data_IF_938801511222
#
_entry.id   IF_938801511222
#
_cell.length_a   1.000
_cell.length_b   1.000
_cell.length_c   1.000
_cell.angle_alpha   90.00
_cell.angle_beta   90.00
_cell.angle_gamma   90.00
#
_symmetry.space_group_name_H-M   'P 1'
#
loop_
_entity.id
_entity.type
_entity.pdbx_description
1 polymer ?
#
# COMPACT_ATOMS: atom_id res chain seq x y z
N UNK A 1 19.44 -1.06 -14.00
CA UNK A 1 18.91 -1.39 -15.41
C UNK A 1 17.62 -2.16 -14.92
N UNK A 2 16.26 -1.97 -15.79
CA UNK A 2 15.01 -2.37 -15.57
C UNK A 2 14.33 -1.53 -14.85
N UNK A 3 13.82 -0.74 -14.61
CA UNK A 3 12.26 0.00 -14.53
C UNK A 3 11.01 -0.77 -14.93
N UNK A 4 10.95 -1.82 -13.99
CA UNK A 4 10.03 -2.66 -14.14
C UNK A 4 8.56 -2.12 -13.43
N UNK A 5 8.35 -0.71 -14.09
CA UNK A 5 6.91 0.56 -13.76
C UNK A 5 5.91 -0.76 -13.84
N UNK A 6 5.57 -0.88 -12.42
CA UNK A 6 4.40 -1.47 -12.24
C UNK A 6 3.17 -0.71 -12.65
N UNK A 7 2.80 0.33 -13.29
CA UNK A 7 2.03 1.01 -14.26
C UNK A 7 1.67 0.89 -15.23
N UNK A 8 3.00 -0.02 -16.03
CA UNK A 8 2.84 0.09 -17.81
C UNK A 8 1.83 -0.78 -17.90
N UNK A 9 1.06 0.13 -18.47
CA UNK A 9 -0.25 -0.77 -19.68
C UNK A 9 0.33 -1.32 -20.93
N UNK A 10 0.70 -2.68 -20.76
CA UNK A 10 0.92 -3.47 -22.12
C UNK A 10 -0.07 -3.92 -23.50
N UNK A 11 -0.28 -3.53 -24.60
CA UNK A 11 -0.79 -3.92 -25.81
C UNK A 11 -0.27 -5.01 -26.39
N UNK A 12 -1.25 -5.67 -26.88
CA UNK A 12 -1.37 -7.58 -26.94
C UNK A 12 -1.94 -7.53 -28.50
N UNK A 13 -1.80 -8.66 -29.05
CA UNK A 13 -2.33 -9.39 -30.16
C UNK A 13 -2.26 -10.79 -29.75
N UNK A 14 -3.77 -11.02 -29.93
CA UNK A 14 -4.19 -12.32 -30.22
C UNK A 14 -5.45 -13.04 -31.17
N UNK A 15 -5.56 -14.22 -31.75
CA UNK A 15 -6.01 -14.45 -32.94
C UNK A 15 -8.08 -14.43 -32.33
N UNK A 16 -8.03 -14.86 -30.71
CA UNK A 16 -9.11 -14.67 -30.31
C UNK A 16 -9.65 -13.48 -29.28
N UNK A 17 -10.57 -13.04 -29.22
CA UNK A 17 -10.74 -11.76 -28.02
C UNK A 17 -10.16 -12.11 -26.65
N UNK A 18 -9.55 -12.06 -25.62
CA UNK A 18 -9.27 -12.22 -23.86
C UNK A 18 -10.42 -11.59 -23.66
N UNK A 19 -10.97 -12.64 -22.34
CA UNK A 19 -11.71 -11.93 -21.79
C UNK A 19 -11.54 -11.06 -20.74
N UNK A 20 -12.13 -10.02 -20.48
CA UNK A 20 -11.56 -8.98 -19.18
C UNK A 20 -11.65 -9.79 -17.67
N UNK A 21 -10.46 -9.41 -17.39
CA UNK A 21 -10.31 -10.31 -15.90
C UNK A 21 -8.78 -10.31 -15.78
N UNK A 22 -9.44 -11.07 -14.04
CA UNK A 22 -7.30 -11.60 -13.61
C UNK A 22 -7.24 -12.22 -14.19
N UNK A 23 -5.47 -12.78 -14.76
CA UNK A 23 -5.21 -13.86 -14.78
C UNK A 23 -3.62 -14.12 -14.60
N UNK A 24 -3.18 -15.43 -14.32
CA UNK A 24 -1.89 -15.55 -13.73
C UNK A 24 -1.63 -16.00 -15.18
N UNK A 25 -0.56 -15.05 -15.48
CA UNK A 25 0.86 -14.75 -16.43
C UNK A 25 1.37 -16.12 -16.77
N UNK A 26 1.86 -16.89 -17.99
CA UNK A 26 2.67 -17.96 -17.92
C UNK A 26 3.42 -17.44 -19.79
N UNK A 27 5.02 -17.81 -19.55
CA UNK A 27 5.91 -17.71 -20.58
C UNK A 27 6.18 -19.20 -21.00
N UNK A 28 5.74 -20.09 -20.00
CA UNK A 28 5.96 -21.24 -20.13
C UNK A 28 4.39 -22.27 -19.83
N UNK A 29 4.33 -23.28 -20.37
CA UNK A 29 3.29 -24.52 -19.93
C UNK A 29 3.80 -24.74 -18.26
N UNK A 30 2.68 -24.61 -17.30
CA UNK A 30 2.79 -24.27 -15.73
C UNK A 30 2.94 -26.34 -15.54
N UNK A 31 3.88 -26.94 -14.85
CA UNK A 31 3.92 -28.54 -14.03
C UNK A 31 2.51 -28.62 -13.84
N UNK A 32 2.06 -27.69 -12.58
CA UNK A 32 1.20 -27.65 -11.53
C UNK A 32 0.35 -26.66 -12.06
N UNK A 33 -0.71 -26.64 -12.86
CA UNK A 33 -1.45 -25.48 -13.29
C UNK A 33 -2.75 -25.21 -11.87
N UNK A 34 -2.15 -24.46 -10.88
CA UNK A 34 -3.05 -23.42 -9.93
C UNK A 34 -4.43 -22.70 -10.31
N UNK A 35 -5.86 -23.84 -9.66
CA UNK A 35 -6.91 -23.21 -10.99
C UNK A 35 -7.55 -22.04 -10.44
N UNK A 36 -6.99 -21.09 -9.42
CA UNK A 36 -7.85 -19.62 -8.95
C UNK A 36 -8.08 -18.72 -10.01
N UNK A 37 -6.94 -18.98 -10.44
CA UNK A 37 -7.07 -17.88 -11.77
C UNK A 37 -7.12 -18.77 -13.32
N UNK A 38 -7.41 -18.01 -14.31
CA UNK A 38 -7.13 -18.51 -15.47
C UNK A 38 -5.98 -18.37 -15.83
N UNK A 39 -5.10 -19.18 -16.78
CA UNK A 39 -3.80 -18.84 -17.18
C UNK A 39 -3.64 -18.33 -17.98
N UNK A 40 -2.75 -17.17 -18.42
CA UNK A 40 -2.91 -16.56 -19.68
C UNK A 40 -1.17 -16.71 -20.60
N UNK A 41 -0.94 -17.28 -21.77
CA UNK A 41 0.17 -17.36 -22.32
C UNK A 41 0.29 -16.33 -22.59
N UNK A 42 1.61 -15.71 -22.39
CA UNK A 42 2.24 -14.88 -23.15
C UNK A 42 3.72 -15.31 -24.49
N UNK A 43 3.45 -14.79 -25.30
CA UNK A 43 4.68 -15.15 -26.08
C UNK A 43 5.29 -13.79 -26.55
N UNK A 44 6.62 -14.04 -27.33
CA UNK A 44 7.25 -12.79 -27.69
C UNK A 44 6.47 -12.65 -29.64
N UNK A 45 6.18 -14.29 -30.07
CA UNK A 45 6.06 -14.38 -31.24
C UNK A 45 4.48 -15.36 -31.65
N UNK A 46 3.80 -15.47 -32.69
CA UNK A 46 3.16 -16.20 -32.97
C UNK A 46 3.45 -17.80 -32.46
N UNK A 47 2.54 -18.69 -32.00
CA UNK A 47 3.08 -20.16 -31.87
C UNK A 47 2.23 -20.52 -32.99
N UNK A 48 2.67 -21.73 -33.39
CA UNK A 48 2.25 -23.00 -34.57
C UNK A 48 1.76 -23.89 -33.70
N UNK A 49 1.49 -23.88 -32.24
CA UNK A 49 1.03 -25.16 -31.93
C UNK A 49 -0.63 -24.78 -30.86
N UNK A 50 -1.39 -25.84 -30.98
CA UNK A 50 -2.60 -25.56 -30.27
C UNK A 50 -2.28 -25.21 -28.91
N UNK A 51 -2.93 -24.23 -27.81
CA UNK A 51 -2.81 -24.29 -26.53
C UNK A 51 -3.47 -25.19 -26.01
N UNK A 52 -2.80 -25.30 -24.84
CA UNK A 52 -2.90 -26.59 -23.84
C UNK A 52 -4.27 -26.44 -23.15
N UNK A 53 -4.93 -27.24 -22.85
CA UNK A 53 -7.14 -26.87 -22.45
C UNK A 53 -6.84 -25.85 -21.55
N UNK A 54 -5.55 -26.06 -19.96
CA UNK A 54 -5.84 -25.07 -19.28
C UNK A 54 -5.33 -23.99 -19.26
N UNK A 55 -5.08 -23.30 -20.40
CA UNK A 55 -5.38 -22.15 -20.78
C UNK A 55 -6.35 -21.47 -21.40
N UNK A 56 -6.30 -20.03 -20.46
CA UNK A 56 -7.79 -19.74 -21.00
C UNK A 56 -7.89 -18.95 -22.41
N UNK A 57 -6.82 -18.21 -23.02
CA UNK A 57 -6.11 -17.84 -23.58
C UNK A 57 -4.57 -17.94 -23.86
N UNK A 58 -4.39 -16.95 -24.82
CA UNK A 58 -2.98 -16.36 -25.77
C UNK A 58 -2.79 -15.03 -25.99
N UNK A 59 -1.78 -14.87 -25.84
CA UNK A 59 -1.32 -13.37 -25.75
C UNK A 59 0.02 -13.03 -26.92
N UNK A 60 0.30 -12.26 -27.52
CA UNK A 60 1.30 -12.29 -28.56
C UNK A 60 2.16 -10.31 -27.94
N UNK A 61 3.24 -10.35 -27.25
CA UNK A 61 3.75 -9.03 -26.86
C UNK A 61 5.22 -8.89 -25.91
N UNK A 62 6.35 -8.77 -26.82
CA UNK A 62 7.63 -8.71 -26.42
C UNK A 62 8.07 -8.12 -25.19
N UNK A 63 7.02 -6.84 -25.23
CA UNK A 63 7.45 -6.13 -24.16
C UNK A 63 6.85 -6.68 -22.73
N UNK A 64 5.93 -7.04 -22.76
CA UNK A 64 5.28 -8.05 -21.36
C UNK A 64 5.48 -9.29 -21.45
N UNK A 65 6.17 -9.89 -22.42
CA UNK A 65 7.10 -11.36 -22.43
C UNK A 65 8.53 -10.93 -20.91
N UNK A 66 9.31 -10.10 -21.95
CA UNK A 66 10.15 -9.43 -21.15
C UNK A 66 10.40 -8.42 -19.46
N UNK A 67 8.76 -8.21 -19.08
CA UNK A 67 8.84 -7.54 -17.55
C UNK A 67 8.11 -8.56 -17.12
N UNK A 68 7.51 -9.81 -17.54
CA UNK A 68 6.67 -10.52 -16.47
C UNK A 68 8.20 -11.93 -15.99
N UNK A 69 7.52 -12.19 -14.40
CA UNK A 69 8.11 -14.07 -14.53
C UNK A 69 6.84 -14.72 -14.06
N UNK A 70 7.07 -16.04 -14.56
CA UNK A 70 6.03 -17.02 -14.75
C UNK A 70 5.15 -17.05 -13.22
N UNK A 71 3.83 -16.72 -13.31
CA UNK A 71 2.76 -17.07 -12.41
C UNK A 71 2.49 -15.35 -11.97
N UNK A 72 3.51 -14.40 -12.15
CA UNK A 72 2.69 -13.05 -12.33
C UNK A 72 1.43 -13.11 -12.53
N UNK A 73 0.33 -12.22 -11.70
CA UNK A 73 -0.94 -11.50 -12.04
C UNK A 73 -0.85 -10.40 -12.74
N UNK A 74 -1.82 -10.64 -13.78
CA UNK A 74 -2.19 -9.50 -14.53
C UNK A 74 -3.55 -9.26 -14.80
N UNK A 75 -4.33 -8.03 -15.23
CA UNK A 75 -5.60 -8.11 -15.54
C UNK A 75 -5.94 -7.54 -16.64
N UNK A 76 -6.76 -7.89 -17.21
CA UNK A 76 -6.73 -7.67 -18.62
C UNK A 76 -7.82 -6.71 -18.73
N UNK A 77 -8.00 -5.78 -19.56
CA UNK A 77 -8.81 -4.60 -19.82
C UNK A 77 -9.44 -4.23 -21.28
N UNK A 78 -10.24 -3.93 -21.34
CA UNK A 78 -11.42 -3.26 -22.88
C UNK A 78 -9.70 -2.84 -24.03
N UNK A 79 -9.36 -3.51 -24.79
CA UNK A 79 -8.92 -2.87 -25.87
C UNK A 79 -7.67 -3.87 -26.17
N UNK A 80 -7.16 -4.84 -25.43
CA UNK A 80 -6.00 -5.79 -25.48
C UNK A 80 -5.05 -5.35 -25.23
N UNK A 81 -5.69 -4.30 -23.24
CA UNK A 81 -4.69 -3.79 -23.01
C UNK A 81 -4.53 -4.90 -21.51
N UNK A 82 -3.21 -5.06 -21.28
CA UNK A 82 -2.83 -5.49 -20.04
C UNK A 82 -1.83 -4.97 -18.67
N UNK A 83 -2.26 -5.31 -17.51
CA UNK A 83 -1.78 -4.48 -16.36
C UNK A 83 -1.14 -5.48 -15.39
N UNK A 84 0.03 -5.71 -15.29
CA UNK A 84 0.77 -6.75 -14.24
C UNK A 84 0.10 -6.13 -12.95
N UNK A 85 -0.09 -6.60 -11.76
CA UNK A 85 -0.98 -6.15 -10.24
C UNK A 85 -0.02 -6.83 -9.39
N UNK A 86 0.17 -7.79 -9.64
CA UNK A 86 0.95 -9.00 -8.67
C UNK A 86 2.22 -9.34 -9.51
N UNK A 87 3.65 -8.85 -9.25
CA UNK A 87 5.22 -9.46 -9.76
C UNK A 87 5.97 -9.85 -8.92
N UNK A 88 6.93 -11.08 -8.93
CA UNK A 88 7.84 -11.64 -8.30
C UNK A 88 8.71 -10.83 -8.70
N UNK A 89 9.14 -9.64 -9.49
CA UNK A 89 10.10 -9.14 -9.87
C UNK A 89 9.90 -8.30 -8.61
N UNK A 90 9.22 -7.64 -8.23
CA UNK A 90 8.96 -6.57 -7.32
C UNK A 90 8.56 -6.45 -6.08
N UNK A 91 9.37 -5.89 -4.88
CA UNK A 91 9.64 -5.82 -3.80
C UNK A 91 8.36 -5.60 -2.87
N UNK A 92 7.24 -5.46 -4.10
CA UNK A 92 6.25 -4.82 -3.05
C UNK A 92 5.12 -5.00 -3.92
N UNK A 93 4.08 -5.61 -3.39
CA UNK A 93 2.88 -6.37 -4.11
C UNK A 93 1.84 -5.58 -3.45
N UNK A 94 0.71 -5.32 -4.03
CA UNK A 94 -0.46 -4.69 -3.14
C UNK A 94 -1.99 -4.97 -4.66
N UNK A 95 -3.00 -5.59 -3.64
CA UNK A 95 -4.58 -5.28 -4.45
C UNK A 95 -5.23 -4.07 -3.54
N UNK A 96 -5.85 -4.25 -4.70
CA UNK A 96 -6.79 -3.43 -4.30
C UNK A 96 -8.56 -3.79 -4.14
N UNK A 97 -8.69 -4.27 -2.81
CA UNK A 97 -9.91 -5.02 -2.71
C UNK A 97 -11.65 -3.95 -2.60
N UNK A 98 -11.34 -2.59 -2.46
CA UNK A 98 -12.25 -2.13 -2.75
C UNK A 98 -12.35 -0.30 -2.76
N UNK A 99 -13.20 0.00 -3.65
CA UNK A 99 -12.79 1.58 -3.81
C UNK A 99 -13.60 2.81 -3.13
N UNK A 100 -14.92 1.94 -1.83
CA UNK A 100 -15.65 2.84 -1.33
C UNK A 100 -14.82 2.64 0.06
N UNK A 101 -15.00 3.78 1.03
CA UNK A 101 -14.51 4.15 2.56
C UNK A 101 -15.96 4.85 2.97
N UNK A 102 -15.58 4.68 4.30
CA UNK A 102 -16.30 5.50 5.21
C UNK A 102 -15.34 6.79 5.44
N UNK A 103 -14.72 7.19 5.34
CA UNK A 103 -13.94 8.44 5.39
C UNK A 103 -13.92 9.24 3.99
N UNK A 104 -13.01 10.55 4.11
CA UNK A 104 -12.92 11.41 3.17
C UNK A 104 -11.65 12.30 3.32
N UNK A 105 -10.48 11.34 3.45
CA UNK A 105 -9.52 12.50 3.81
C UNK A 105 -9.50 13.61 3.20
N UNK A 106 -8.69 14.38 3.83
CA UNK A 106 -8.22 15.51 2.53
C UNK A 106 -6.94 15.38 2.01
N UNK A 107 -6.36 14.30 1.97
CA UNK A 107 -5.26 13.72 0.92
C UNK A 107 -5.27 12.57 0.56
N UNK A 108 -6.62 11.96 0.56
CA UNK A 108 -6.21 10.45 -0.01
C UNK A 108 -6.00 10.46 -1.43
N UNK A 109 -4.88 9.44 -1.52
CA UNK A 109 -4.50 8.79 -2.90
C UNK A 109 -5.21 8.40 -3.73
N UNK A 110 -6.41 7.91 -2.99
CA UNK A 110 -7.61 7.05 -4.30
C UNK A 110 -8.53 7.62 -3.39
N UNK A 111 -9.41 8.69 -3.90
CA UNK A 111 -10.94 9.19 -3.41
C UNK A 111 -12.11 8.05 -3.43
N UNK A 112 -12.67 8.38 -2.48
CA UNK A 112 -13.54 7.03 -2.68
C UNK A 112 -14.41 7.08 -3.51
N UNK A 113 -14.90 6.11 -4.10
CA UNK A 113 -16.34 5.56 -5.25
C UNK A 113 -17.40 5.38 -4.71
N UNK A 114 -18.89 5.61 -5.39
CA UNK A 114 -19.77 4.89 -4.60
C UNK A 114 -19.97 4.05 -6.06
N UNK A 115 -20.47 3.21 -5.81
CA UNK A 115 -20.81 1.80 -6.77
C UNK A 115 -20.68 0.22 -6.12
N UNK A 116 -20.90 -0.77 -6.52
CA UNK A 116 -20.41 -1.86 -6.28
C UNK A 116 -19.25 -2.25 -6.66
N UNK A 117 -18.54 -2.39 -5.96
CA UNK A 117 -16.95 -3.36 -6.05
C UNK A 117 -16.74 -4.47 -5.55
N UNK A 118 -18.01 -5.49 -5.25
CA UNK A 118 -17.62 -6.37 -4.58
C UNK A 118 -16.89 -7.30 -5.01
N UNK A 119 -16.69 -7.51 -6.20
CA UNK A 119 -15.79 -8.53 -7.45
C UNK A 119 -14.61 -7.94 -7.11
N UNK A 120 -13.84 -7.15 -5.99
CA UNK A 120 -12.84 -6.75 -6.30
C UNK A 120 -11.86 -7.01 -5.31
N UNK A 121 -12.91 -7.68 -4.17
CA UNK A 121 -12.57 -8.77 -2.86
C UNK A 121 -11.94 -9.95 -3.62
N UNK A 122 -13.12 -10.82 -3.94
CA UNK A 122 -13.32 -11.91 -4.37
C UNK A 122 -12.19 -11.91 -5.57
N UNK A 123 -12.08 -11.09 -6.53
CA UNK A 123 -10.51 -11.41 -7.34
C UNK A 123 -9.59 -11.11 -6.55
N UNK A 124 -9.52 -10.44 -5.19
CA UNK A 124 -8.03 -10.51 -4.73
C UNK A 124 -7.78 -11.29 -3.97
N UNK A 125 -8.80 -12.21 -3.48
CA UNK A 125 -8.48 -13.44 -2.89
C UNK A 125 -7.67 -14.30 -3.98
N UNK A 126 -8.17 -14.54 -5.10
CA UNK A 126 -8.11 -15.63 -5.90
C UNK A 126 -6.51 -14.97 -6.66
N UNK A 127 -6.10 -13.79 -7.03
CA UNK A 127 -5.00 -13.68 -7.04
C UNK A 127 -3.95 -13.47 -6.09
N UNK A 128 -4.13 -13.68 -4.56
CA UNK A 128 -3.27 -14.01 -4.23
C UNK A 128 -3.08 -15.01 -3.39
N UNK A 129 -3.78 -15.96 -3.90
CA UNK A 129 -3.68 -17.38 -3.94
C UNK A 129 -2.89 -18.35 -4.99
N UNK A 130 -3.26 -17.26 -6.14
CA UNK A 130 -2.31 -17.99 -7.14
C UNK A 130 -1.40 -17.27 -7.37
N UNK A 131 -0.95 -16.49 -7.03
CA UNK A 131 0.48 -15.74 -6.52
C UNK A 131 1.39 -16.65 -5.88
N UNK A 132 0.54 -17.04 -4.70
CA UNK A 132 1.57 -17.82 -3.65
C UNK A 132 2.86 -17.25 -3.31
N UNK A 133 2.89 -16.54 -2.91
CA UNK A 133 4.30 -15.77 -2.37
C UNK A 133 4.61 -15.78 -1.05
N UNK A 134 5.67 -16.44 -0.74
CA UNK A 134 6.41 -16.62 0.51
C UNK A 134 6.63 -14.96 0.57
N UNK A 135 5.98 -14.08 1.28
CA UNK A 135 6.00 -12.72 1.56
C UNK A 135 4.99 -11.72 2.05
N UNK A 136 5.26 -10.98 1.34
CA UNK A 136 4.37 -9.81 2.10
C UNK A 136 3.31 -9.58 1.20
N UNK A 137 1.74 -8.96 1.17
CA UNK A 137 1.12 -8.79 0.33
C UNK A 137 -0.05 -7.41 1.20
N UNK A 138 0.42 -6.10 0.14
CA UNK A 138 -0.67 -5.16 0.84
C UNK A 138 -2.26 -5.83 0.07
N UNK A 139 -2.80 -5.40 1.13
CA UNK A 139 -4.43 -5.11 1.03
C UNK A 139 -4.76 -3.86 1.20
N UNK A 140 -5.09 -3.09 0.34
CA UNK A 140 -5.22 -1.65 -0.06
C UNK A 140 -6.79 -1.52 -0.45
N UNK A 141 -7.66 -0.39 -0.30
CA UNK A 141 -8.90 0.07 -0.74
C UNK A 141 -8.87 1.59 -0.48
N UNK A 142 -10.14 1.64 -0.31
CA UNK A 142 -11.36 2.93 0.24
C UNK A 142 -10.90 2.80 1.78
N UNK A 143 -11.77 1.73 2.28
CA UNK A 143 -11.87 0.49 3.17
C UNK A 143 -12.08 -0.47 3.78
N UNK A 144 -11.36 -1.50 3.44
CA UNK A 144 -11.48 -3.03 3.26
C UNK A 144 -12.17 -3.39 4.50
N UNK A 145 -12.71 -3.14 5.63
CA UNK A 145 -13.08 -3.55 6.85
C UNK A 145 -14.41 -3.00 6.82
N UNK A 146 -14.85 -2.37 5.83
CA UNK A 146 -16.35 -2.21 5.37
C UNK A 146 -16.89 -3.19 4.57
N UNK A 147 -16.33 -4.53 4.12
CA UNK A 147 -16.94 -6.23 3.72
C UNK A 147 -17.40 -6.28 5.39
N UNK A 148 -17.02 -6.31 6.48
CA UNK A 148 -16.98 -6.95 7.46
C UNK A 148 -17.08 -8.44 7.63
N UNK A 149 -17.62 -9.22 7.67
CA UNK A 149 -17.81 -10.34 7.45
C UNK A 149 -16.95 -11.02 6.23
N UNK A 150 -17.58 -10.44 5.16
CA UNK A 150 -16.99 -10.87 3.83
C UNK A 150 -15.64 -10.48 3.91
N UNK A 151 -14.56 -9.48 4.94
CA UNK A 151 -13.66 -9.65 4.78
C UNK A 151 -12.69 -10.84 6.16
N UNK A 152 -13.46 -11.18 6.70
CA UNK A 152 -13.63 -12.37 7.15
C UNK A 152 -13.44 -13.49 6.50
N UNK A 153 -14.15 -13.85 5.48
CA UNK A 153 -14.14 -14.95 4.86
C UNK A 153 -13.00 -14.73 3.57
N UNK A 154 -12.89 -13.49 2.95
CA UNK A 154 -11.27 -13.64 2.64
C UNK A 154 -10.06 -13.83 3.08
N UNK A 155 -10.10 -13.73 4.15
CA UNK A 155 -8.70 -13.83 5.36
C UNK A 155 -9.06 -15.61 5.13
N UNK A 156 -10.26 -16.13 5.64
CA UNK A 156 -10.26 -17.73 5.95
C UNK A 156 -9.91 -18.48 4.50
N UNK A 157 -10.57 -17.49 3.34
CA UNK A 157 -9.75 -18.37 2.21
C UNK A 157 -8.42 -18.17 2.10
N UNK A 158 -7.33 -16.92 2.26
CA UNK A 158 -5.88 -16.91 2.25
C UNK A 158 -5.57 -18.23 3.20
N UNK A 159 -6.27 -17.99 4.29
CA UNK A 159 -5.12 -19.30 5.30
C UNK A 159 -5.12 -20.30 4.89
N UNK A 160 -6.27 -20.77 3.65
CA UNK A 160 -6.42 -22.36 3.72
C UNK A 160 -5.82 -22.73 1.98
N UNK A 161 -5.40 -21.39 1.38
CA UNK A 161 -5.11 -21.38 0.11
C UNK A 161 -3.81 -21.00 -0.37
N UNK A 162 -2.86 -19.94 0.66
CA UNK A 162 -1.80 -19.11 1.07
C UNK A 162 -1.50 -18.67 2.36
N UNK A 163 -1.43 -19.88 3.17
CA UNK A 163 -0.65 -19.57 4.18
C UNK A 163 0.60 -19.10 4.59
N UNK A 164 1.78 -19.38 3.35
CA UNK A 164 2.99 -18.26 3.76
C UNK A 164 2.80 -16.64 3.53
N UNK A 165 1.92 -16.14 2.64
CA UNK A 165 1.48 -15.31 2.47
C UNK A 165 1.37 -14.43 3.45
N UNK A 166 2.47 -13.55 3.74
CA UNK A 166 1.65 -12.41 5.26
C UNK A 166 1.07 -11.12 4.50
N UNK A 167 -0.08 -11.02 5.23
CA UNK A 167 -0.81 -9.78 4.94
C UNK A 167 -0.39 -8.50 5.49
N UNK A 168 -0.47 -7.31 4.45
CA UNK A 168 -0.01 -5.86 5.23
C UNK A 168 -1.48 -4.89 5.35
N UNK A 169 -2.96 -5.30 5.79
CA UNK A 169 -3.95 -4.00 5.53
C UNK A 169 -4.21 -3.08 5.41
N UNK A 170 -4.01 -1.90 4.86
CA UNK A 170 -4.26 -0.93 5.11
C UNK A 170 -5.38 -0.11 5.49
N UNK A 171 -6.23 0.28 6.53
CA UNK A 171 -7.33 0.55 7.25
C UNK A 171 -7.38 1.67 7.87
N UNK A 172 -8.51 2.04 7.76
CA UNK A 172 -9.02 3.50 9.32
C UNK A 172 -8.91 2.72 10.57
N UNK A 173 -9.19 2.21 10.80
CA UNK A 173 -9.17 1.11 11.97
C UNK A 173 -10.73 1.03 12.88
N UNK A 174 -11.17 1.52 12.40
CA UNK A 174 -12.92 2.33 12.70
C UNK A 174 -13.59 1.29 13.38
N UNK A 175 -13.77 -0.01 12.42
CA UNK A 175 -14.28 -1.20 12.16
C UNK A 175 -13.75 -2.07 13.67
N UNK A 176 -12.52 -2.05 13.72
CA UNK A 176 -12.56 -2.68 15.10
C UNK A 176 -12.86 -2.01 16.66
N UNK A 177 -13.63 -1.24 16.76
CA UNK A 177 -14.11 -0.28 18.12
C UNK A 177 -15.56 -1.47 18.01
N UNK A 178 -15.96 -2.48 16.87
CA UNK A 178 -16.60 -3.63 17.24
C UNK A 178 -15.59 -4.57 17.81
N UNK A 179 -16.29 -5.16 19.05
CA UNK A 179 -15.17 -5.71 20.13
C UNK A 179 -15.60 -7.11 19.26
N UNK A 180 -16.82 -7.58 18.75
CA UNK A 180 -17.39 -8.98 18.43
C UNK A 180 -15.95 -9.07 17.25
N UNK A 181 -16.26 -8.55 16.30
CA UNK A 181 -15.93 -8.25 14.92
C UNK A 181 -14.26 -8.42 15.30
N UNK A 182 -13.34 -7.63 16.30
CA UNK A 182 -12.00 -7.68 16.77
C UNK A 182 -11.71 -9.12 16.82
N UNK A 183 -12.25 -10.13 18.01
CA UNK A 183 -12.08 -10.94 18.38
C UNK A 183 -12.17 -12.26 17.14
N UNK A 184 -13.01 -11.77 16.19
CA UNK A 184 -12.81 -12.63 14.77
C UNK A 184 -11.52 -12.62 14.43
N UNK A 185 -11.01 -11.47 14.11
CA UNK A 185 -10.03 -10.95 13.21
C UNK A 185 -8.65 -11.94 14.03
N UNK A 186 -8.66 -11.50 15.67
CA UNK A 186 -7.81 -11.94 16.20
C UNK A 186 -7.43 -13.68 15.99
N UNK A 187 -8.41 -14.21 15.99
CA UNK A 187 -8.48 -15.52 15.86
C UNK A 187 -8.07 -15.97 14.01
N UNK A 188 -7.86 -15.23 13.36
CA UNK A 188 -7.31 -14.55 11.93
C UNK A 188 -5.91 -14.96 11.81
N UNK A 189 -5.78 -13.67 12.60
CA UNK A 189 -4.54 -12.85 13.25
C UNK A 189 -3.62 -14.70 13.68
N UNK A 190 -3.77 -14.98 14.63
CA UNK A 190 -3.54 -16.25 15.11
C UNK A 190 -2.81 -17.37 13.91
N UNK A 191 -3.76 -17.11 12.78
CA UNK A 191 -3.59 -18.34 11.79
C UNK A 191 -2.46 -17.98 10.65
N UNK A 192 -2.80 -16.29 10.23
CA UNK A 192 -2.21 -15.73 9.43
C UNK A 192 -1.53 -14.56 9.59
N UNK A 193 0.04 -14.37 9.26
CA UNK A 193 0.59 -13.31 9.15
C UNK A 193 -0.23 -12.12 8.92
N UNK A 194 -0.77 -11.14 9.82
CA UNK A 194 -1.61 -10.06 9.20
C UNK A 194 -0.77 -8.82 10.20
N UNK A 195 -0.63 -7.84 9.56
CA UNK A 195 -0.09 -6.28 10.24
C UNK A 195 -1.03 -5.50 9.64
N UNK A 196 -1.68 -4.81 10.53
CA UNK A 196 -2.94 -3.74 9.90
C UNK A 196 -2.02 -2.33 10.22
N UNK A 197 -1.79 -1.35 8.91
CA UNK A 197 -1.51 -0.01 9.08
C UNK A 197 -2.89 0.71 9.04
N UNK A 198 -2.51 1.49 10.58
CA UNK A 198 -3.49 2.01 10.88
C UNK A 198 -3.21 3.63 10.91
N UNK A 199 -4.12 4.55 10.40
CA UNK A 199 -3.72 6.05 10.83
C UNK A 199 -4.24 6.25 11.88
N UNK A 200 -3.45 7.32 12.63
CA UNK A 200 -3.62 8.57 13.88
C UNK A 200 -3.03 9.65 13.33
N UNK A 201 -3.75 10.75 13.01
CA UNK A 201 -3.32 12.23 12.16
C UNK A 201 -3.64 13.51 13.74
N UNK A 202 -4.07 12.55 14.68
CA UNK A 202 -3.95 13.98 16.16
C UNK A 202 -4.20 13.02 17.20
N UNK A 203 -3.84 13.59 18.38
CA UNK A 203 -4.46 13.14 19.53
C UNK A 203 -5.48 14.11 20.19
N UNK A 204 -5.87 15.07 18.87
CA UNK A 204 -7.59 15.79 19.27
C UNK A 204 -8.58 15.22 18.15
N UNK A 205 -9.63 15.04 18.52
CA UNK A 205 -10.79 14.88 17.74
C UNK A 205 -11.01 15.61 16.82
N UNK A 206 -11.51 16.73 17.25
CA UNK A 206 -10.88 18.34 16.15
C UNK A 206 -10.37 17.94 14.90
N UNK A 207 -9.38 17.75 15.26
CA UNK A 207 -7.94 17.84 14.07
C UNK A 207 -7.69 16.31 13.45
N UNK A 208 -8.04 15.23 13.99
CA UNK A 208 -8.11 14.22 13.44
C UNK A 208 -9.20 14.01 12.32
N UNK A 209 -10.94 13.78 12.51
CA UNK A 209 -12.07 14.35 12.23
C UNK A 209 -11.97 15.30 10.83
N UNK A 210 -11.14 16.75 11.53
CA UNK A 210 -10.76 17.18 10.06
C UNK A 210 -10.16 16.76 8.89
N UNK A 211 -9.02 16.24 9.35
CA UNK A 211 -8.23 15.47 8.63
C UNK A 211 -8.76 14.34 7.77
N UNK A 212 -9.95 13.08 8.02
CA UNK A 212 -10.24 12.55 7.76
C UNK A 212 -11.58 12.33 7.07
N UNK A 213 -11.76 13.68 7.03
CA UNK A 213 -13.14 14.50 6.61
C UNK A 213 -14.53 13.59 7.07
N UNK A 214 -14.58 13.03 8.34
CA UNK A 214 -15.33 12.39 9.11
C UNK A 214 -15.73 12.35 10.51
N UNK A 215 -16.85 12.97 10.89
CA UNK A 215 -17.12 13.61 12.01
C UNK A 215 -17.50 12.03 13.28
N UNK A 216 -16.75 11.79 14.13
CA UNK A 216 -16.36 10.72 15.35
C UNK A 216 -15.80 10.05 14.60
N UNK A 217 -15.07 9.73 13.41
CA UNK A 217 -14.08 9.01 13.20
C UNK A 217 -12.66 8.92 14.38
N UNK A 218 -12.42 9.67 15.08
CA UNK A 218 -11.25 10.00 16.08
C UNK A 218 -11.65 8.58 17.10
N UNK A 219 -12.53 8.83 17.55
CA UNK A 219 -13.37 8.31 18.96
C UNK A 219 -13.42 6.45 18.51
N UNK A 220 -13.85 6.54 17.01
CA UNK A 220 -13.79 4.88 16.48
C UNK A 220 -12.56 4.70 16.39
N UNK A 221 -11.22 5.25 15.83
CA UNK A 221 -10.10 4.59 15.54
C UNK A 221 -9.61 4.30 16.80
N UNK A 222 -9.54 5.26 17.80
CA UNK A 222 -9.05 4.97 18.95
C UNK A 222 -9.59 4.16 19.68
N UNK A 223 -11.08 3.79 19.89
CA UNK A 223 -11.69 2.73 20.42
C UNK A 223 -10.99 1.49 19.74
N UNK A 224 -10.66 1.38 18.45
CA UNK A 224 -10.04 0.59 17.54
C UNK A 224 -8.80 0.09 17.97
N UNK A 225 -7.85 1.19 18.01
CA UNK A 225 -6.77 0.61 18.09
C UNK A 225 -6.63 0.19 19.39
N UNK A 226 -7.29 0.47 20.60
CA UNK A 226 -7.37 -0.09 22.00
C UNK A 226 -7.83 -1.22 22.52
N UNK A 227 -9.14 -1.71 21.44
CA UNK A 227 -9.46 -3.15 21.22
C UNK A 227 -8.39 -4.09 20.37
N UNK A 228 -7.91 -3.95 19.61
CA UNK A 228 -6.90 -4.20 18.44
C UNK A 228 -5.88 -4.88 19.11
N UNK A 229 -4.83 -3.73 20.12
CA UNK A 229 -4.06 -3.77 20.57
C UNK A 229 -4.24 -4.75 21.87
N UNK A 230 -5.01 -4.54 22.45
CA UNK A 230 -5.37 -5.47 23.81
C UNK A 230 -5.35 -6.80 23.40
N UNK A 231 -5.75 -7.09 22.23
CA UNK A 231 -6.32 -8.53 21.21
C UNK A 231 -4.95 -9.19 21.01
N UNK A 232 -4.04 -8.12 20.99
CA UNK A 232 -2.75 -8.88 20.54
C UNK A 232 -2.41 -8.67 19.00
N UNK A 233 -3.39 -7.85 18.21
CA UNK A 233 -2.85 -7.72 16.90
C UNK A 233 -2.39 -6.72 16.03
N UNK A 234 -1.79 -7.03 15.13
CA UNK A 234 -0.23 -6.27 15.36
C UNK A 234 -0.69 -5.11 14.64
N UNK A 235 -0.03 -3.86 15.02
CA UNK A 235 -0.38 -2.62 14.79
C UNK A 235 0.50 -1.70 14.18
N UNK A 236 1.29 -1.01 12.75
CA UNK A 236 1.64 -0.44 12.61
C UNK A 236 0.36 1.44 12.46
N UNK A 237 0.84 2.11 13.47
CA UNK A 237 0.21 3.11 13.81
C UNK A 237 0.92 4.50 12.08
N UNK A 238 0.10 5.00 11.28
CA UNK A 238 0.36 5.64 10.55
C UNK A 238 0.13 7.14 10.70
N UNK A 239 1.46 8.07 10.42
CA UNK A 239 0.97 9.48 10.45
C UNK A 239 1.67 10.21 9.49
N UNK A 240 0.72 11.08 9.02
CA UNK A 240 1.29 12.15 7.99
C UNK A 240 1.48 13.45 8.27
N UNK A 241 2.01 13.94 8.58
CA UNK A 241 2.38 15.26 8.96
C UNK A 241 1.72 16.31 7.74
N UNK A 242 0.81 17.26 8.62
CA UNK A 242 0.21 18.49 7.46
C UNK A 242 0.23 19.84 8.36
N UNK A 243 -0.32 20.58 7.61
CA UNK A 243 -0.49 22.01 8.40
C UNK A 243 -1.42 22.22 9.11
N UNK A 244 -2.43 21.27 9.72
CA UNK A 244 -2.80 21.02 10.61
C UNK A 244 -2.39 20.00 12.01
N UNK A 245 -1.43 19.14 11.53
CA UNK A 245 -1.07 18.55 12.72
C UNK A 245 0.71 18.04 13.40
N UNK A 246 1.58 19.16 11.96
CA UNK A 246 2.82 18.94 12.11
C UNK A 246 3.30 19.67 13.65
N UNK A 247 2.68 20.37 14.36
CA UNK A 247 2.80 21.10 15.81
C UNK A 247 3.24 19.81 16.61
N UNK A 248 2.43 18.59 16.38
CA UNK A 248 1.88 17.95 17.73
C UNK A 248 2.47 16.51 17.23
N UNK A 249 3.17 16.70 16.71
CA UNK A 249 3.97 14.96 16.39
C UNK A 249 4.41 14.62 17.35
N UNK A 250 4.87 14.80 18.16
CA UNK A 250 5.50 14.37 19.88
C UNK A 250 4.65 13.94 20.80
N UNK A 251 3.28 15.32 20.54
CA UNK A 251 2.05 14.19 21.47
C UNK A 251 1.33 13.25 20.76
N UNK A 252 0.95 13.42 19.60
CA UNK A 252 0.82 12.08 19.02
C UNK A 252 1.28 10.78 19.48
N UNK A 253 2.45 10.75 19.25
CA UNK A 253 3.29 9.69 19.58
C UNK A 253 3.45 9.17 21.12
N UNK A 254 3.50 10.58 21.89
CA UNK A 254 3.22 10.24 23.55
C UNK A 254 1.71 9.65 23.87
N UNK A 255 0.54 10.10 23.09
CA UNK A 255 -0.90 9.75 23.06
C UNK A 255 -0.95 7.79 22.38
N UNK A 256 -0.23 7.91 21.65
CA UNK A 256 -0.33 6.54 21.22
C UNK A 256 0.48 5.48 22.13
N UNK A 257 1.73 5.97 22.96
CA UNK A 257 2.78 5.00 24.13
C UNK A 257 1.74 5.22 24.98
N UNK A 258 1.52 5.89 25.33
CA UNK A 258 -0.28 6.09 26.67
C UNK A 258 -1.47 5.07 26.38
N UNK A 259 -1.81 5.38 25.55
CA UNK A 259 -3.18 4.85 25.17
C UNK A 259 -3.45 3.37 24.75
N UNK A 260 -2.30 2.81 23.91
CA UNK A 260 -2.53 1.77 23.27
C UNK A 260 -1.56 0.84 23.26
N UNK A 261 -1.61 -0.83 23.79
CA UNK A 261 -0.83 -1.57 23.68
C UNK A 261 -0.45 -2.25 21.94
N UNK A 262 0.61 -2.77 22.54
CA UNK A 262 1.04 -3.48 21.32
C UNK A 262 1.07 -2.87 19.50
N UNK A 263 1.42 -1.79 19.91
CA UNK A 263 2.39 -1.21 18.74
C UNK A 263 3.64 -1.66 18.27
N UNK A 264 3.73 -2.33 17.27
CA UNK A 264 4.89 -2.94 16.79
C UNK A 264 5.74 -1.27 15.53
N UNK A 265 4.85 -0.73 15.49
CA UNK A 265 5.92 0.44 14.79
C UNK A 265 4.70 1.82 14.57
N UNK A 266 5.28 2.68 14.60
CA UNK A 266 4.64 4.11 13.95
C UNK A 266 5.62 4.66 12.52
N UNK A 267 4.90 4.76 11.65
CA UNK A 267 5.41 5.20 10.48
C UNK A 267 5.12 6.86 10.35
N UNK A 268 5.93 6.99 10.16
CA UNK A 268 6.08 8.82 9.51
C UNK A 268 6.21 9.05 8.32
N UNK A 269 4.46 9.58 7.40
CA UNK A 269 5.31 9.54 6.04
C UNK A 269 5.01 10.75 5.44
N UNK A 270 6.03 11.28 4.40
CA UNK A 270 5.50 12.32 3.66
C UNK A 270 4.24 12.34 2.95
N UNK A 271 3.82 13.61 2.68
CA UNK A 271 2.50 13.60 2.22
C UNK A 271 2.48 13.42 0.72
N UNK A 272 2.07 12.62 0.06
CA UNK A 272 2.00 12.47 -1.58
C UNK A 272 0.73 13.38 -2.44
N UNK A 273 1.15 13.84 -3.45
CA UNK A 273 0.82 15.04 -4.28
C UNK A 273 0.31 14.15 -5.41
N UNK A 274 -0.89 13.44 -4.66
CA UNK A 274 -1.94 12.60 -5.68
C UNK A 274 -3.15 12.33 -5.25
N UNK A 275 -4.21 12.76 -6.35
CA UNK A 275 -5.86 12.24 -5.70
C UNK A 275 -6.40 13.83 -4.87
N UNK A 276 -6.36 13.18 -3.61
CA UNK A 276 -7.57 14.79 -3.34
C UNK A 276 -5.85 15.09 -2.26
N UNK A 277 -5.01 14.88 -2.24
CA UNK A 277 -3.80 15.62 -1.90
C UNK A 277 -3.31 16.66 -2.56
N UNK A 278 -3.44 16.30 -3.89
CA UNK A 278 -3.33 17.67 -4.93
C UNK A 278 -4.27 18.68 -5.37
N UNK A 279 -5.37 18.35 -5.23
CA UNK A 279 -6.56 19.46 -4.78
C UNK A 279 -6.35 20.33 -3.92
N UNK A 280 -5.88 19.81 -2.67
CA UNK A 280 -5.74 20.31 -1.62
C UNK A 280 -4.74 20.61 -0.84
N UNK A 281 -3.60 20.90 -1.72
CA UNK A 281 -2.40 20.76 -1.45
C UNK A 281 -2.19 22.24 -0.62
N UNK A 282 -2.38 23.47 -1.13
CA UNK A 282 -1.97 24.66 -0.52
C UNK A 282 -2.50 24.76 1.48
N UNK A 283 -3.25 23.86 1.38
CA UNK A 283 -4.49 23.94 2.60
C UNK A 283 -3.63 22.64 3.79
N UNK A 284 -2.74 22.06 2.81
CA UNK A 284 -2.22 20.57 3.62
C UNK A 284 -0.89 20.44 3.82
N UNK A 285 -0.23 20.62 2.66
CA UNK A 285 1.01 20.52 2.35
C UNK A 285 1.81 21.67 3.65
N UNK A 286 2.90 20.94 4.35
CA UNK A 286 4.12 21.91 5.48
C UNK A 286 5.21 21.20 4.73
N UNK A 287 6.05 22.25 4.54
CA UNK A 287 8.00 22.11 3.66
C UNK A 287 8.25 21.65 4.59
N UNK A 288 8.97 20.31 4.56
CA UNK A 288 9.74 19.61 6.04
C UNK A 288 10.85 20.08 6.67
N UNK A 289 11.49 20.56 6.00
CA UNK A 289 12.21 21.70 6.65
C UNK A 289 11.65 22.52 7.92
N UNK A 290 10.62 22.77 7.59
CA UNK A 290 10.33 23.96 8.56
C UNK A 290 9.73 23.23 10.02
N UNK A 291 9.24 22.36 10.11
CA UNK A 291 9.30 21.07 10.98
C UNK A 291 10.25 20.28 11.67
N UNK A 292 11.52 19.71 10.65
CA UNK A 292 13.03 19.38 11.60
C UNK A 292 13.17 18.99 12.85
N UNK A 293 12.80 20.21 13.88
CA UNK A 293 12.50 20.41 15.21
C UNK A 293 11.75 18.94 15.88
N UNK A 294 10.78 19.22 15.25
CA UNK A 294 9.70 18.58 15.55
C UNK A 294 9.30 16.97 15.35
N UNK A 295 9.97 16.61 13.86
CA UNK A 295 10.78 15.90 13.27
C UNK A 295 11.41 14.71 15.00
N UNK A 296 12.77 15.39 15.37
CA UNK A 296 13.37 15.36 16.23
C UNK A 296 12.75 14.97 17.75
N UNK A 297 11.65 15.60 18.35
CA UNK A 297 10.98 15.37 19.12
C UNK A 297 10.09 14.41 19.03
N UNK A 298 9.48 14.41 18.10
CA UNK A 298 8.89 12.94 17.83
C UNK A 298 9.92 11.42 18.18
N UNK A 299 10.85 11.57 17.20
CA UNK A 299 11.69 11.04 17.53
C UNK A 299 12.11 10.28 18.42
N UNK A 300 12.49 10.97 19.42
CA UNK A 300 13.17 10.82 21.14
C UNK A 300 11.79 10.98 21.83
N UNK A 301 10.20 11.13 21.19
CA UNK A 301 9.59 10.90 22.18
C UNK A 301 9.30 8.89 21.96
N UNK A 302 9.30 8.94 20.79
CA UNK A 302 9.41 7.29 20.52
C UNK A 302 10.05 6.33 20.96
N UNK A 303 11.63 7.00 21.05
CA UNK A 303 12.00 5.89 21.78
C UNK A 303 11.83 6.04 23.44
N UNK A 304 11.34 7.61 23.75
CA UNK A 304 11.12 6.68 25.38
C UNK A 304 9.93 6.03 25.44
N UNK A 305 9.23 5.78 24.80
CA UNK A 305 7.87 5.22 24.69
C UNK A 305 8.46 3.58 24.27
N UNK A 306 9.71 3.39 24.07
CA UNK A 306 9.94 2.14 23.42
C UNK A 306 9.50 1.46 22.12
N UNK A 307 9.43 2.81 21.26
CA UNK A 307 8.12 2.21 19.91
C UNK A 307 8.97 2.60 19.11
N UNK A 308 9.17 1.46 17.99
CA UNK A 308 9.97 1.71 16.65
C UNK A 308 9.37 2.86 15.91
N UNK A 309 10.11 4.03 15.56
CA UNK A 309 9.89 5.13 14.38
C UNK A 309 10.32 4.83 13.50
N UNK A 310 10.08 4.59 12.10
CA UNK A 310 10.55 4.98 10.76
C UNK A 310 10.08 5.62 10.10
N UNK A 311 10.81 6.62 9.51
CA UNK A 311 10.58 7.44 8.74
C UNK A 311 10.61 7.46 6.62
N UNK A 312 9.02 7.26 6.35
CA UNK A 312 8.83 7.11 4.94
C UNK A 312 8.79 8.43 3.75
N UNK A 313 9.22 8.00 2.70
CA UNK A 313 9.07 8.79 1.49
C UNK A 313 9.32 10.65 1.92
N UNK A 314 10.85 10.46 2.93
CA UNK A 314 11.36 11.78 2.83
C UNK A 314 12.66 12.10 1.67
N UNK A 315 13.06 12.87 0.99
CA UNK A 315 14.04 13.35 0.90
C UNK A 315 15.24 13.48 1.62
N UNK A 316 16.29 12.76 2.00
CA UNK A 316 17.33 12.95 3.38
C UNK A 316 17.51 14.62 3.04
N UNK A 317 17.87 15.11 2.03
CA UNK A 317 18.30 16.46 2.16
C UNK A 317 17.59 17.22 2.70
N UNK A 318 15.94 16.94 3.17
CA UNK A 318 15.30 17.79 3.50
C UNK A 318 14.77 17.20 4.91
N UNK A 319 15.41 16.31 5.43
CA UNK A 319 15.40 15.69 6.77
C UNK A 319 17.09 16.57 7.82
N UNK A 320 17.05 16.87 8.86
CA UNK A 320 17.54 16.84 9.58
C UNK A 320 19.03 15.20 9.54
N UNK A 321 20.31 15.39 9.97
CA UNK A 321 20.92 14.55 10.01
C UNK A 321 20.89 13.58 10.89
N UNK A 322 20.37 14.22 12.18
CA UNK A 322 20.37 13.17 13.07
C UNK A 322 19.13 12.34 13.18
N UNK A 323 18.45 12.49 12.13
CA UNK A 323 16.93 11.63 11.49
C UNK A 323 17.04 10.82 10.49
N UNK A 324 18.05 10.95 10.05
CA UNK A 324 18.57 9.91 8.83
C UNK A 324 19.01 8.50 8.98
N UNK A 325 19.09 8.13 10.37
CA UNK A 325 19.05 6.79 10.76
C UNK A 325 17.61 6.09 10.99
N UNK A 326 16.67 7.04 11.03
CA UNK A 326 15.42 6.45 10.92
C UNK A 326 14.63 6.69 9.78
N UNK A 327 15.39 7.05 8.64
CA UNK A 327 14.68 7.35 7.47
C UNK A 327 14.83 5.87 6.39
N UNK A 328 13.90 5.98 5.75
CA UNK A 328 14.23 4.06 4.45
C UNK A 328 13.55 4.73 3.17
N UNK A 329 14.26 4.22 2.50
CA UNK A 329 13.17 4.34 0.66
C UNK A 329 11.55 4.37 1.01
N UNK A 330 10.89 4.68 -0.08
CA UNK A 330 10.08 4.44 -0.27
C UNK A 330 9.55 2.71 -0.23
N UNK A 331 8.03 2.37 0.25
CA UNK A 331 7.52 1.18 0.51
C UNK A 331 7.33 0.57 -1.14
N UNK A 332 7.39 1.64 -1.94
CA UNK A 332 6.98 1.44 -3.52
C UNK A 332 8.26 2.56 -4.38
N UNK A 333 9.05 1.62 -4.87
CA UNK A 333 10.17 1.46 -5.44
C UNK A 333 10.07 2.24 -6.74
N UNK A 334 8.62 2.08 -7.67
CA UNK A 334 8.36 2.62 -8.79
C UNK A 334 7.51 4.07 -8.40
N UNK A 335 7.64 4.48 -6.82
CA UNK A 335 7.12 5.67 -6.70
C UNK A 335 7.98 6.96 -6.76
N UNK A 336 9.35 6.32 -6.41
CA UNK A 336 10.61 6.80 -6.03
C UNK A 336 10.77 7.89 -7.51
N UNK A 337 11.09 9.11 -7.54
CA UNK A 337 11.83 10.08 -8.74
C UNK A 337 13.06 10.63 -8.10
N UNK A 338 14.21 10.84 -8.84
CA UNK A 338 15.38 11.47 -8.16
C UNK A 338 15.43 12.30 -9.15
N UNK A 339 15.45 13.86 -9.47
CA UNK A 339 15.72 14.86 -10.26
C UNK A 339 17.35 15.04 -10.62
N UNK A 340 17.43 15.58 -11.60
CA UNK A 340 19.14 15.55 -12.11
C UNK A 340 19.71 16.07 -11.16
N UNK A 341 19.61 17.11 -10.59
CA UNK A 341 20.32 17.86 -9.72
C UNK A 341 20.76 15.89 -8.10
N UNK A 342 20.21 15.26 -8.32
CA UNK A 342 20.45 14.36 -7.63
C UNK A 342 21.69 13.17 -7.89
N UNK A 343 22.28 13.60 -9.09
CA UNK A 343 23.01 12.79 -10.03
C UNK A 343 24.29 12.45 -9.05
N UNK A 344 24.87 13.59 -8.27
CA UNK A 344 26.30 13.77 -7.82
C UNK A 344 25.63 14.22 -6.41
N UNK A 345 24.82 13.49 -6.05
CA UNK A 345 24.49 13.72 -4.26
C UNK A 345 24.95 11.86 -3.26
N UNK A 346 25.85 12.42 -2.77
CA UNK A 346 26.65 10.69 -1.96
C UNK A 346 25.45 10.30 -1.07
N UNK A 347 24.21 10.76 -0.88
CA UNK A 347 23.12 9.79 -0.44
C UNK A 347 22.26 9.19 -0.98
N UNK A 348 22.22 9.48 -2.31
CA UNK A 348 21.18 9.25 -3.58
C UNK A 348 20.76 7.84 -3.28
N UNK A 349 21.41 6.91 -3.06
CA UNK A 349 21.78 4.88 -2.80
C UNK A 349 20.46 4.93 -1.53
N UNK A 350 20.55 5.84 -0.18
CA UNK A 350 19.86 5.44 0.79
C UNK A 350 18.62 6.11 1.28
N UNK A 351 18.71 7.16 0.08
CA UNK A 351 17.53 8.59 0.28
C UNK A 351 16.24 7.92 -0.52
N UNK A 352 15.12 8.32 -0.10
CA UNK A 352 13.56 8.01 -0.82
C UNK A 352 13.67 8.87 -1.94
N UNK A 353 14.16 10.03 -1.96
CA UNK A 353 13.85 10.42 -3.48
C UNK A 353 12.39 11.17 -3.22
N UNK A 354 11.67 11.33 -4.31
CA UNK A 354 10.92 12.50 -4.29
C UNK A 354 9.75 11.39 -4.96
N UNK A 355 8.80 11.92 -4.98
CA UNK A 355 7.74 11.15 -5.48
C UNK A 355 7.35 11.75 -7.00
N UNK A 356 7.19 10.36 -7.62
CA UNK A 356 7.45 10.68 -9.20
C UNK A 356 5.45 11.77 -9.55
N UNK A 357 5.06 11.31 -8.72
CA UNK A 357 3.33 12.55 -9.23
C UNK A 357 3.91 13.82 -8.17
N UNK A 358 4.88 14.14 -7.82
CA UNK A 358 5.20 15.37 -7.48
C UNK A 358 5.97 16.30 -8.90
N UNK A 359 6.37 15.78 -9.57
CA UNK A 359 7.72 16.28 -10.47
C UNK A 359 7.07 17.31 -11.35
N UNK A 360 8.11 18.35 -11.03
CA UNK A 360 7.48 19.71 -11.86
C UNK A 360 6.83 20.63 -11.06
N UNK A 361 5.97 20.56 -9.52
CA UNK A 361 5.41 21.34 -9.40
C UNK A 361 5.05 20.65 -8.02
N UNK A 362 4.86 19.79 -6.83
CA UNK A 362 4.50 19.54 -5.79
C UNK A 362 5.81 19.15 -4.50
N UNK A 363 7.48 19.15 -5.16
CA UNK A 363 8.35 19.07 -4.91
C UNK A 363 9.07 20.38 -3.66
N UNK A 364 9.48 19.85 -2.89
CA UNK A 364 10.52 21.07 -2.76
C UNK A 364 12.15 20.72 -3.70
N UNK A 365 12.84 22.00 -4.09
CA UNK A 365 13.80 21.95 -4.93
C UNK A 365 15.03 21.17 -4.26
N UNK A 366 15.73 20.05 -4.89
CA UNK A 366 16.82 19.13 -4.50
C UNK A 366 17.97 19.63 -4.19
N UNK A 367 18.32 19.58 -3.13
CA UNK A 367 19.87 20.05 -2.30
C UNK A 367 20.68 18.88 -2.27
N UNK A 368 21.47 18.22 -3.41
CA UNK A 368 22.13 17.68 -2.75
C UNK A 368 23.59 17.63 -1.79
N UNK A 369 23.62 16.49 -1.08
CA UNK A 369 24.42 16.21 -0.40
C UNK A 369 25.88 15.75 -0.46
N UNK A 370 26.96 16.87 -0.42
CA UNK A 370 28.25 16.17 -1.48
C UNK A 370 29.60 16.26 -0.48
#
# INVERSE_FOLDING_TARGET
MSEVLRNDIFRFTADLPVQQGFYRLCKSKPENPQFYLPNLLVSETQLDSRLPAYFADFVVSTDLFNSIEDGDIGIVNNGNMIRVILSRRANHNTVLVTERCNNRCLFCSQPPKTGNDDRLLNQSALAIASFSLNGVVGVSGGEPLLYGEDFLQFLDFIIENSPETALHVLTNGRKFADVSFTQQMKERSEKLKITFGIPLYSSRSSVHDYLVGSEGAFDETVMGLINAGNSGINIELRIIPTLANYMELDKIIEFAGRVFSNINQISLMGLESIGWARKNWSSIFIEHDSYSEKILSAIGTAQRSGITLTIFNYPLCHLPERAWGFATQSISDWKNYYPKECDECTQKSSCAGYFSSSKGRFHQPPRPIL
#
